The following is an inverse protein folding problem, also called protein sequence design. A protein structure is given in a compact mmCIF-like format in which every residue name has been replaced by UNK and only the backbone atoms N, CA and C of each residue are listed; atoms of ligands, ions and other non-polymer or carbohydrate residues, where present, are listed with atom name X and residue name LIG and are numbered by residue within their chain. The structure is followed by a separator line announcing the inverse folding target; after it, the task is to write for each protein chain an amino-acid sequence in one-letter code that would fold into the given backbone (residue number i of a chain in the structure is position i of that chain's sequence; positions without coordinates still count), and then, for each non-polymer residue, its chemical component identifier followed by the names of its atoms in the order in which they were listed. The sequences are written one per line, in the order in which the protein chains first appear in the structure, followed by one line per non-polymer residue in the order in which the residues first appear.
data_IF_409080204619
#
_entry.id   IF_409080204619
#
_cell.length_a   1.000
_cell.length_b   1.000
_cell.length_c   1.000
_cell.angle_alpha   90.00
_cell.angle_beta   90.00
_cell.angle_gamma   90.00
#
_symmetry.space_group_name_H-M   'P 1'
#
loop_
_entity.id
_entity.type
_entity.pdbx_description
1 polymer ?
#
# COMPACT_ATOMS: atom_id res chain seq x y z
N UNK A 1 19.81 0.89 -22.94
CA UNK A 1 20.30 0.98 -21.63
C UNK A 1 19.66 2.43 -20.64
N UNK A 2 18.22 2.81 -20.84
CA UNK A 2 17.68 4.43 -20.31
C UNK A 2 16.18 3.43 -20.00
N UNK A 3 15.48 3.24 -20.34
CA UNK A 3 14.04 2.58 -20.49
C UNK A 3 13.80 1.66 -18.62
N UNK A 4 14.89 0.83 -18.96
CA UNK A 4 14.31 0.14 -17.71
C UNK A 4 15.05 0.77 -16.36
N UNK A 5 15.80 1.54 -16.50
CA UNK A 5 16.28 2.33 -15.63
C UNK A 5 15.44 2.92 -14.62
N UNK A 6 14.88 3.78 -15.59
CA UNK A 6 13.56 4.65 -15.55
C UNK A 6 12.69 4.11 -15.04
N UNK A 7 12.44 2.87 -15.21
CA UNK A 7 10.82 2.14 -14.36
C UNK A 7 11.51 1.57 -13.33
N UNK A 8 12.52 1.48 -13.16
CA UNK A 8 12.83 0.77 -11.91
C UNK A 8 12.90 1.91 -10.69
N UNK A 9 13.42 3.01 -11.23
CA UNK A 9 13.67 3.97 -10.26
C UNK A 9 12.06 4.62 -9.87
N UNK A 10 11.14 4.62 -10.69
CA UNK A 10 10.12 5.00 -10.55
C UNK A 10 9.04 4.43 -9.99
N UNK A 11 9.37 2.83 -10.35
CA UNK A 11 9.05 1.89 -9.10
C UNK A 11 9.33 1.95 -7.67
N UNK A 12 10.94 2.34 -7.51
CA UNK A 12 11.20 2.97 -5.96
C UNK A 12 10.48 3.93 -5.14
N UNK A 13 10.46 4.73 -6.48
CA UNK A 13 9.71 6.65 -6.25
C UNK A 13 8.34 5.68 -5.70
N UNK A 14 7.27 5.23 -6.40
CA UNK A 14 5.86 4.48 -6.13
C UNK A 14 5.73 3.72 -4.54
N UNK A 15 7.09 2.70 -4.58
CA UNK A 15 6.97 1.89 -3.37
C UNK A 15 7.54 2.99 -2.17
N UNK A 16 8.24 3.71 -1.68
CA UNK A 16 8.66 5.39 -1.34
C UNK A 16 7.47 5.64 -0.69
N UNK A 17 6.84 5.95 -1.95
CA UNK A 17 5.30 7.17 -1.82
C UNK A 17 4.41 6.20 -0.67
N UNK A 18 4.14 5.03 -1.14
CA UNK A 18 3.33 4.09 -0.51
C UNK A 18 3.49 4.08 0.98
N UNK A 19 4.84 3.86 1.21
CA UNK A 19 5.66 3.31 2.72
C UNK A 19 5.27 4.80 3.28
N UNK A 20 5.26 6.06 2.87
CA UNK A 20 5.19 7.06 3.99
C UNK A 20 3.62 7.56 4.10
N UNK A 21 2.76 7.23 2.92
CA UNK A 21 1.32 6.92 3.40
C UNK A 21 1.01 6.32 4.26
N UNK A 22 1.39 5.15 4.62
CA UNK A 22 0.82 3.56 5.28
C UNK A 22 1.43 4.13 6.49
N UNK A 23 2.60 4.50 6.62
CA UNK A 23 3.23 5.22 8.15
C UNK A 23 2.57 5.94 8.51
N UNK A 24 2.17 7.18 7.70
CA UNK A 24 1.12 8.13 8.44
C UNK A 24 -0.13 7.36 9.09
N UNK A 25 -0.65 6.54 8.41
CA UNK A 25 -1.75 5.92 9.30
C UNK A 25 -1.21 4.82 10.21
N UNK A 26 -0.19 5.06 10.64
CA UNK A 26 0.67 4.23 11.82
C UNK A 26 0.91 2.82 11.30
N UNK A 27 1.77 2.54 10.14
CA UNK A 27 2.13 1.26 9.98
C UNK A 27 3.75 1.27 10.27
N UNK A 28 4.61 0.67 11.15
CA UNK A 28 5.79 0.85 11.42
C UNK A 28 6.57 1.08 9.85
N UNK A 29 7.20 2.38 9.66
CA UNK A 29 7.89 2.12 8.51
C UNK A 29 9.44 3.35 8.38
N UNK A 30 9.96 3.32 7.62
CA UNK A 30 11.18 3.97 7.73
C UNK A 30 10.63 6.09 7.62
N UNK A 31 9.71 5.78 7.25
CA UNK A 31 9.41 7.09 6.56
C UNK A 31 8.40 7.93 7.97
N UNK A 32 8.54 9.26 8.21
CA UNK A 32 8.19 9.54 9.05
C UNK A 32 6.94 10.75 7.68
N UNK A 33 5.48 10.36 8.44
CA UNK A 33 4.61 11.04 7.71
C UNK A 33 4.33 12.70 8.05
N UNK A 34 4.84 13.22 7.14
CA UNK A 34 4.21 15.30 7.67
C UNK A 34 3.46 15.09 6.75
N UNK A 35 2.28 14.46 5.90
CA UNK A 35 2.02 15.02 5.01
C UNK A 35 0.36 15.58 5.10
N UNK A 36 0.49 17.08 4.89
CA UNK A 36 -0.89 17.92 5.76
C UNK A 36 -2.47 17.22 4.45
N UNK A 37 -2.54 16.30 4.10
CA UNK A 37 -3.35 15.49 3.18
C UNK A 37 -4.51 14.78 4.45
N UNK A 38 -5.39 14.47 4.46
CA UNK A 38 -6.40 13.67 4.71
C UNK A 38 -6.11 12.13 3.83
N UNK A 39 -5.84 11.18 4.12
CA UNK A 39 -5.32 9.25 3.22
C UNK A 39 -6.83 8.83 3.89
N UNK A 40 -7.55 9.07 2.30
CA UNK A 40 -8.83 7.32 2.30
C UNK A 40 -7.90 6.01 2.54
N UNK A 41 -7.71 5.32 3.50
CA UNK A 41 -7.45 4.33 3.26
C UNK A 41 -7.83 3.29 2.20
N UNK A 42 -8.97 3.32 1.96
CA UNK A 42 -9.58 2.43 0.71
C UNK A 42 -9.50 2.41 -0.82
N UNK A 43 -8.91 3.95 -1.01
CA UNK A 43 -8.38 4.32 -1.94
C UNK A 43 -6.64 3.79 -1.84
N UNK A 44 -6.22 4.27 -1.33
CA UNK A 44 -4.55 3.97 -0.54
C UNK A 44 -4.22 2.38 -0.92
N UNK A 45 -5.15 1.17 -0.32
CA UNK A 45 -5.87 0.43 -0.35
C UNK A 45 -5.45 -0.49 -1.60
N UNK A 46 -6.48 0.26 -2.76
CA UNK A 46 -6.84 -0.14 -4.09
C UNK A 46 -5.28 -0.10 -5.12
N UNK A 47 -4.46 1.04 -4.54
CA UNK A 47 -3.40 1.97 -5.40
C UNK A 47 -2.25 0.73 -4.91
N UNK A 48 -2.12 0.68 -3.93
CA UNK A 48 -1.62 -0.75 -2.77
C UNK A 48 -1.57 -2.06 -3.75
N UNK A 49 -2.33 -2.34 -3.94
CA UNK A 49 -3.35 -3.74 -4.85
C UNK A 49 -2.27 -4.05 -6.14
N UNK A 50 -1.74 -3.05 -6.99
CA UNK A 50 -1.30 -2.67 -8.08
C UNK A 50 0.10 -3.30 -8.10
N UNK A 51 0.85 -2.60 -6.85
CA UNK A 51 2.21 -2.14 -6.59
C UNK A 51 2.98 -3.48 -5.22
N UNK A 52 2.36 -3.62 -4.46
CA UNK A 52 2.42 -4.84 -3.36
C UNK A 52 3.28 -6.40 -3.82
N UNK A 53 2.91 -6.56 -5.34
CA UNK A 53 3.57 -7.96 -5.70
C UNK A 53 5.50 -7.64 -6.24
N UNK A 54 5.33 -6.36 -5.67
CA UNK A 54 7.36 -5.83 -5.61
C UNK A 54 7.36 -5.46 -4.52
N UNK A 55 6.88 -5.36 -3.30
CA UNK A 55 7.55 -5.12 -1.36
C UNK A 55 6.86 -6.33 -1.23
N UNK A 56 6.83 -7.36 -1.08
CA UNK A 56 5.99 -8.12 0.15
C UNK A 56 5.70 -7.94 1.32
N UNK A 57 7.24 -6.90 2.00
CA UNK A 57 7.38 -6.55 3.43
C UNK A 57 5.91 -5.72 3.23
N UNK A 58 6.02 -4.54 2.73
CA UNK A 58 4.77 -3.82 2.42
C UNK A 58 3.45 -4.03 2.52
N UNK A 59 2.83 -5.14 1.67
CA UNK A 59 2.00 -6.20 1.67
C UNK A 59 1.91 -6.89 3.14
N UNK A 60 2.63 -7.36 3.44
CA UNK A 60 2.43 -7.77 5.14
C UNK A 60 1.93 -7.15 6.30
N UNK A 61 2.89 -5.64 6.52
CA UNK A 61 2.11 -4.53 6.91
C UNK A 61 0.81 -4.37 6.50
N UNK A 62 0.62 -4.11 5.65
CA UNK A 62 -0.60 -3.58 4.98
C UNK A 62 -1.73 -4.35 5.46
N UNK A 63 -1.76 -5.84 5.36
CA UNK A 63 -2.49 -6.92 6.00
C UNK A 63 -2.57 -6.76 7.70
N UNK A 64 -1.67 -6.71 8.32
CA UNK A 64 -1.78 -6.39 9.76
C UNK A 64 -2.26 -5.44 10.26
N UNK A 65 -1.84 -4.17 9.78
CA UNK A 65 -2.89 -3.01 9.87
C UNK A 65 -4.50 -3.27 9.46
N UNK A 66 -4.96 -3.80 8.35
CA UNK A 66 -6.08 -3.48 7.92
C UNK A 66 -6.79 -5.14 9.37
N UNK A 67 -6.23 -6.01 9.56
CA UNK A 67 -6.66 -6.81 10.97
C UNK A 67 -7.05 -5.72 11.59
N UNK A 68 -5.94 -4.47 12.59
CA UNK A 68 -6.36 -3.82 13.60
C UNK A 68 -7.24 -2.46 13.41
N UNK A 69 -7.35 -2.37 12.02
CA UNK A 69 -8.77 -1.62 11.27
C UNK A 69 -9.73 -1.49 10.99
N UNK A 70 -10.28 -2.63 10.44
CA UNK A 70 -11.23 -3.58 9.67
C UNK A 70 -12.40 -2.42 9.44
N UNK A 71 -12.35 -1.86 11.10
CA UNK A 71 -13.59 -0.71 10.82
C UNK A 71 -13.64 0.82 10.24
N UNK A 72 -12.44 0.77 9.79
CA UNK A 72 -12.21 1.84 8.52
C UNK A 72 -12.38 1.77 7.24
N UNK A 73 -12.64 0.15 6.85
CA UNK A 73 -12.55 -0.06 5.52
C UNK A 73 -13.94 -0.67 5.38
N UNK A 74 -14.53 -0.07 4.43
CA UNK A 74 -16.31 -0.71 3.98
C UNK A 74 -16.01 -2.08 3.75
N UNK A 75 -17.47 -2.55 4.43
CA UNK A 75 -17.43 -3.89 4.28
C UNK A 75 -18.07 -4.20 3.14
N UNK A 76 -18.80 -3.29 2.54
CA UNK A 76 -18.95 -3.65 0.63
C UNK A 76 -17.95 -4.32 -0.28
N UNK A 77 -16.64 -3.75 0.40
CA UNK A 77 -15.22 -4.32 -0.36
C UNK A 77 -14.53 -5.47 0.22
N UNK A 78 -14.63 -5.96 1.33
CA UNK A 78 -14.19 -7.19 1.97
C UNK A 78 -14.44 -8.12 1.00
N UNK A 79 -15.11 -8.18 0.16
CA UNK A 79 -15.69 -9.39 -0.88
C UNK A 79 -14.99 -9.33 -1.72
N UNK A 80 -13.99 -8.81 -2.46
CA UNK A 80 -13.03 -8.30 -3.37
C UNK A 80 -11.60 -8.54 -2.54
N UNK A 81 -11.53 -8.80 -1.29
CA UNK A 81 -9.81 -8.93 -1.09
C UNK A 81 -9.60 -10.38 -1.66
N UNK A 82 -10.64 -11.20 -1.22
CA UNK A 82 -10.13 -12.95 -1.92
C UNK A 82 -9.08 -12.55 -3.51
N UNK A 83 -10.14 -11.62 -4.15
CA UNK A 83 -9.70 -11.58 -5.56
C UNK A 83 -8.22 -10.42 -5.59
N UNK A 84 -7.66 -10.00 -4.21
CA UNK A 84 -6.30 -9.44 -4.15
C UNK A 84 -5.90 -10.56 -4.29
N UNK A 85 -5.78 -11.12 -3.44
CA UNK A 85 -4.68 -12.38 -3.08
C UNK A 85 -4.99 -13.67 -3.91
N UNK A 86 -5.77 -13.45 -4.87
CA UNK A 86 -5.20 -14.44 -5.88
C UNK A 86 -4.53 -13.63 -7.17
N UNK A 87 -4.75 -12.28 -6.97
CA UNK A 87 -3.42 -11.86 -8.16
C UNK A 87 -2.31 -11.15 -7.88
N UNK A 88 -1.94 -12.08 -6.83
CA UNK A 88 -0.66 -12.03 -6.23
C UNK A 88 0.38 -13.02 -5.82
N UNK A 89 -0.84 -13.87 -6.44
CA UNK A 89 -0.30 -15.49 -6.32
C UNK A 89 -0.05 -15.69 -7.92
#
# INVERSE_FOLDING_TARGET
MQLQEFKNNYLDLLLQFLWRQWSALGIAGYSESKDPWVIDPEALLLFSATLTRYDQRLFDEILDWMDMNDRFINILHYYYIPLIYYVIT
#
